data_IF_846711103072
#
_entry.id   IF_846711103072
#
_cell.length_a   1.000
_cell.length_b   1.000
_cell.length_c   1.000
_cell.angle_alpha   90.00
_cell.angle_beta   90.00
_cell.angle_gamma   90.00
#
_symmetry.space_group_name_H-M   'P 1'
#
loop_
_entity.id
_entity.type
_entity.pdbx_description
1 polymer ?
#
# COMPACT_ATOMS: atom_id res chain seq x y z
N UNK A 1 22.38 46.81 56.75
CA UNK A 1 21.67 46.70 55.01
C UNK A 1 21.77 45.10 54.58
N UNK A 2 20.83 44.00 54.72
CA UNK A 2 21.21 42.64 53.93
C UNK A 2 21.13 42.87 52.60
N UNK A 3 21.99 42.09 51.98
CA UNK A 3 22.26 41.87 50.51
C UNK A 3 21.29 41.45 50.13
N UNK A 4 20.34 41.97 48.85
CA UNK A 4 19.72 41.74 47.95
C UNK A 4 20.11 41.04 47.26
N UNK A 5 20.68 39.70 47.36
CA UNK A 5 20.89 38.66 46.61
C UNK A 5 19.65 38.80 45.26
N UNK A 6 20.25 39.29 43.98
CA UNK A 6 19.86 39.25 42.65
C UNK A 6 19.75 37.96 41.98
N UNK A 7 18.38 37.54 41.80
CA UNK A 7 18.02 36.20 41.44
C UNK A 7 18.01 36.13 39.89
N UNK A 8 19.07 35.46 39.74
CA UNK A 8 19.76 35.45 38.30
C UNK A 8 18.80 35.23 37.12
N UNK A 9 17.43 34.72 37.44
CA UNK A 9 16.46 34.08 36.44
C UNK A 9 15.49 35.38 36.64
N UNK A 10 15.33 36.71 37.41
CA UNK A 10 14.64 37.24 37.53
C UNK A 10 13.26 37.11 37.88
N UNK A 11 13.02 36.13 39.16
CA UNK A 11 11.97 35.87 39.40
C UNK A 11 11.22 34.97 38.67
N UNK A 12 11.48 34.10 37.18
CA UNK A 12 10.99 33.07 36.46
C UNK A 12 11.30 31.82 37.16
N UNK A 13 9.75 30.94 38.07
CA UNK A 13 9.75 29.95 38.47
C UNK A 13 9.42 28.97 37.63
N UNK A 14 9.65 27.24 37.39
CA UNK A 14 9.08 26.73 36.88
C UNK A 14 7.73 26.76 37.47
N UNK A 15 6.70 25.50 36.11
CA UNK A 15 5.87 25.42 36.78
C UNK A 15 5.83 24.00 37.98
N UNK A 16 5.36 23.87 39.05
CA UNK A 16 5.09 22.89 40.28
C UNK A 16 5.14 21.73 39.74
N UNK A 17 5.73 20.38 39.66
CA UNK A 17 5.39 19.08 39.26
C UNK A 17 3.84 18.47 39.52
N UNK A 18 3.27 19.14 40.22
CA UNK A 18 1.51 18.94 40.15
C UNK A 18 0.89 19.54 38.92
N UNK A 19 1.29 20.50 38.63
CA UNK A 19 1.08 21.03 37.57
C UNK A 19 1.32 20.83 36.15
N UNK A 20 2.41 20.43 36.15
CA UNK A 20 2.92 20.24 35.04
C UNK A 20 2.06 18.97 33.87
N UNK A 21 2.25 19.52 32.74
CA UNK A 21 1.74 18.68 31.94
C UNK A 21 2.55 17.25 31.63
N UNK A 22 1.62 16.27 31.66
CA UNK A 22 2.24 15.00 31.37
C UNK A 22 3.06 14.91 29.90
N UNK A 23 4.38 14.49 30.15
CA UNK A 23 5.17 13.93 28.68
C UNK A 23 4.39 13.28 27.75
N UNK A 24 3.39 12.43 27.72
CA UNK A 24 2.69 11.77 26.66
C UNK A 24 1.06 12.99 26.34
N UNK A 25 0.82 13.98 27.17
CA UNK A 25 0.03 15.11 27.02
C UNK A 25 0.96 16.13 26.09
N UNK A 26 2.30 16.50 26.26
CA UNK A 26 3.01 17.37 25.87
C UNK A 26 3.21 16.42 24.00
N UNK A 27 3.55 15.47 23.88
CA UNK A 27 3.86 14.78 22.56
C UNK A 27 2.66 15.10 21.65
N UNK A 28 1.20 14.84 22.42
CA UNK A 28 -0.23 14.59 21.71
C UNK A 28 -0.28 16.32 21.49
N UNK A 29 -0.19 17.02 22.30
CA UNK A 29 -0.03 18.63 21.54
C UNK A 29 0.74 18.79 20.73
N UNK A 30 1.83 18.19 21.02
CA UNK A 30 2.62 19.04 19.37
C UNK A 30 2.15 18.15 18.16
N UNK A 31 2.08 16.85 18.01
CA UNK A 31 1.41 16.06 16.61
C UNK A 31 0.23 16.94 16.59
N UNK A 32 -0.49 17.34 17.31
CA UNK A 32 -1.59 17.82 16.40
C UNK A 32 -1.48 19.64 16.48
N UNK A 33 -0.32 20.05 16.52
CA UNK A 33 0.00 21.54 15.74
C UNK A 33 0.94 20.88 14.59
N UNK A 34 1.49 19.94 14.82
CA UNK A 34 2.21 19.73 13.40
C UNK A 34 1.17 19.29 12.11
N UNK A 35 0.51 18.46 12.70
CA UNK A 35 -0.78 17.50 11.38
C UNK A 35 -1.49 19.03 11.12
N UNK A 36 -2.15 19.84 11.95
CA UNK A 36 -2.42 21.21 11.40
C UNK A 36 -1.38 21.94 10.60
N UNK A 37 -0.53 22.09 10.96
CA UNK A 37 0.79 22.50 9.75
C UNK A 37 0.82 22.30 8.56
N UNK A 38 1.08 20.58 8.99
CA UNK A 38 0.66 19.91 7.52
C UNK A 38 -0.61 19.92 6.62
N UNK A 39 -1.67 19.90 7.31
CA UNK A 39 -2.86 20.07 6.75
C UNK A 39 -3.18 21.97 5.93
N UNK A 40 -2.52 23.12 6.57
CA UNK A 40 -2.62 24.24 6.29
C UNK A 40 -1.98 24.21 4.83
N UNK A 41 -0.66 23.26 5.26
CA UNK A 41 0.45 23.27 3.40
C UNK A 41 -0.34 23.00 2.40
N UNK A 42 -1.02 21.93 2.65
CA UNK A 42 -1.81 20.62 1.73
C UNK A 42 -3.48 21.64 1.38
N UNK A 43 -3.33 22.72 1.91
CA UNK A 43 -4.52 23.29 1.34
C UNK A 43 -4.28 24.58 0.71
N UNK A 44 -3.32 24.73 1.21
CA UNK A 44 -2.36 26.03 -0.31
C UNK A 44 -2.06 25.87 -1.49
N UNK A 45 -2.18 24.41 -2.01
CA UNK A 45 -2.02 23.69 -3.19
C UNK A 45 -1.29 24.58 -3.98
N UNK A 46 -0.01 25.10 -3.26
CA UNK A 46 0.77 25.60 -4.34
C UNK A 46 2.36 25.16 -4.19
N UNK A 47 2.32 23.66 -4.29
CA UNK A 47 3.26 22.52 -3.78
C UNK A 47 3.15 21.54 -5.06
N UNK A 48 2.82 22.54 -6.37
CA UNK A 48 3.17 21.76 -7.41
C UNK A 48 4.46 21.22 -7.83
N UNK A 49 4.91 20.25 -7.66
CA UNK A 49 5.93 19.62 -8.20
C UNK A 49 6.94 20.11 -9.47
N UNK A 50 7.53 21.12 -9.76
CA UNK A 50 7.28 21.81 -11.30
C UNK A 50 8.14 20.89 -12.15
N UNK A 51 7.71 20.95 -13.38
CA UNK A 51 8.18 19.81 -14.48
C UNK A 51 9.55 19.66 -14.55
N UNK A 52 10.23 18.92 -15.15
CA UNK A 52 11.47 19.31 -15.13
C UNK A 52 12.08 19.72 -16.28
N UNK A 53 11.05 20.11 -17.52
CA UNK A 53 11.79 21.02 -18.20
C UNK A 53 11.56 22.50 -17.70
N UNK A 54 10.40 23.01 -17.08
CA UNK A 54 10.38 24.14 -16.09
C UNK A 54 12.00 24.29 -14.89
N UNK A 55 12.08 23.18 -14.57
CA UNK A 55 13.11 22.94 -13.37
C UNK A 55 14.34 23.50 -14.18
N UNK A 56 14.41 23.45 -15.48
CA UNK A 56 15.81 23.41 -16.67
C UNK A 56 15.24 24.84 -16.72
N UNK A 57 14.59 25.57 -17.21
CA UNK A 57 14.37 26.69 -17.86
C UNK A 57 14.63 28.47 -16.54
N UNK A 58 14.23 27.89 -15.35
CA UNK A 58 14.51 28.43 -14.28
C UNK A 58 15.79 28.49 -13.62
N UNK A 59 16.35 27.83 -14.04
CA UNK A 59 18.20 27.26 -13.78
C UNK A 59 17.72 26.86 -12.13
N UNK A 60 19.00 26.32 -11.87
CA UNK A 60 19.31 25.83 -10.17
C UNK A 60 19.15 27.10 -9.17
N UNK A 61 18.61 27.85 -8.83
CA UNK A 61 17.71 29.03 -7.79
C UNK A 61 17.47 27.74 -6.79
N UNK A 62 18.03 27.60 -5.56
CA UNK A 62 17.97 26.78 -4.59
C UNK A 62 16.54 27.34 -4.79
N UNK A 63 15.74 26.52 -4.69
CA UNK A 63 14.36 26.57 -3.80
C UNK A 63 14.25 26.02 -2.52
N UNK A 64 15.03 26.72 -1.44
CA UNK A 64 14.81 26.92 -0.30
C UNK A 64 13.98 27.16 0.20
N UNK A 65 12.73 27.62 -0.13
CA UNK A 65 11.13 27.06 0.22
C UNK A 65 10.99 25.32 0.21
N UNK A 66 11.63 24.27 0.41
CA UNK A 66 11.41 23.41 1.05
C UNK A 66 9.99 23.28 1.50
N UNK A 67 8.97 23.68 1.90
CA UNK A 67 7.93 23.00 1.90
C UNK A 67 8.03 21.96 3.19
N UNK A 68 8.34 22.21 4.56
CA UNK A 68 8.40 20.48 5.14
C UNK A 68 7.27 20.41 6.07
N UNK A 69 6.40 19.44 5.11
CA UNK A 69 5.14 19.20 6.11
C UNK A 69 5.74 17.98 6.63
N UNK A 70 5.32 18.40 8.21
CA UNK A 70 6.02 16.80 8.98
C UNK A 70 5.28 15.56 8.25
N UNK A 71 3.80 15.35 8.14
CA UNK A 71 3.06 14.40 8.26
C UNK A 71 3.19 13.88 7.00
N UNK A 72 3.77 14.29 5.59
CA UNK A 72 3.75 13.86 4.80
C UNK A 72 4.74 14.33 3.54
N UNK A 73 5.10 13.49 2.40
CA UNK A 73 6.02 13.76 1.33
C UNK A 73 5.97 13.26 0.00
N UNK A 74 6.27 13.34 -0.81
CA UNK A 74 5.58 13.41 -2.40
C UNK A 74 6.57 11.58 -2.37
N UNK A 75 5.60 10.48 -2.64
CA UNK A 75 6.60 9.39 -2.97
C UNK A 75 7.44 9.40 -3.97
N UNK A 76 8.73 8.94 -3.89
CA UNK A 76 9.57 9.23 -4.38
C UNK A 76 9.60 8.39 -5.38
N UNK A 77 8.69 7.26 -6.09
CA UNK A 77 8.25 6.36 -7.44
C UNK A 77 7.16 7.69 -8.04
N UNK A 78 6.68 8.13 -7.89
CA UNK A 78 5.57 8.89 -8.49
C UNK A 78 5.12 10.15 -8.11
N UNK A 79 4.73 11.39 -8.73
CA UNK A 79 4.81 12.81 -8.20
C UNK A 79 2.87 12.72 -7.75
N UNK A 80 2.24 11.66 -8.28
CA UNK A 80 0.41 11.83 -8.26
C UNK A 80 -0.02 10.73 -6.95
N UNK A 81 1.52 10.57 -6.05
CA UNK A 81 1.54 9.70 -4.72
C UNK A 81 2.07 10.11 -3.70
N UNK A 82 1.38 9.86 -2.42
CA UNK A 82 2.05 10.83 -1.63
C UNK A 82 2.63 9.49 -0.15
N UNK A 83 3.49 9.53 0.55
CA UNK A 83 3.73 9.16 1.67
C UNK A 83 2.90 9.75 2.74
N UNK A 84 2.15 9.04 3.59
CA UNK A 84 1.54 9.71 5.14
C UNK A 84 2.13 9.11 6.19
N UNK A 85 2.48 10.07 7.00
CA UNK A 85 3.35 9.83 8.00
C UNK A 85 2.52 9.99 9.70
N UNK A 86 2.42 9.34 10.31
CA UNK A 86 1.96 9.13 11.54
C UNK A 86 3.18 9.49 12.38
N UNK A 87 3.08 10.16 12.79
CA UNK A 87 3.99 11.10 13.30
C UNK A 87 4.12 11.12 15.06
N UNK A 88 4.71 10.71 16.23
CA UNK A 88 5.21 10.85 17.71
C UNK A 88 5.74 11.01 18.32
N UNK A 89 6.08 11.91 19.55
CA UNK A 89 7.74 12.17 20.06
C UNK A 89 8.28 12.64 18.71
N UNK A 90 8.18 13.44 17.83
CA UNK A 90 9.24 13.71 16.60
C UNK A 90 9.56 12.80 15.77
N UNK A 91 8.97 11.49 15.96
CA UNK A 91 9.71 10.21 15.72
C UNK A 91 8.11 9.61 14.29
N UNK A 92 8.73 9.06 13.41
CA UNK A 92 7.34 8.63 12.49
C UNK A 92 7.47 6.73 13.39
N UNK A 93 6.35 6.89 13.34
CA UNK A 93 5.86 6.22 14.06
C UNK A 93 5.33 4.74 12.80
N UNK A 94 4.79 4.98 12.02
CA UNK A 94 3.97 4.04 10.90
C UNK A 94 3.73 5.07 9.68
N UNK A 95 3.62 4.60 8.78
CA UNK A 95 4.16 5.52 7.55
C UNK A 95 2.88 4.81 6.18
N UNK A 96 1.87 5.44 5.83
CA UNK A 96 1.18 5.07 4.82
C UNK A 96 1.63 5.30 3.35
N UNK A 97 2.16 4.40 2.70
CA UNK A 97 3.09 4.93 1.78
C UNK A 97 1.85 4.90 0.68
N UNK A 98 2.08 5.91 -0.43
CA UNK A 98 1.93 5.75 -2.07
C UNK A 98 0.00 6.01 -2.14
N UNK A 99 -0.46 7.22 -1.42
CA UNK A 99 -1.45 7.71 -0.91
C UNK A 99 -2.07 8.35 -2.22
N UNK A 100 -3.09 7.69 -3.48
CA UNK A 100 -3.27 8.89 -4.15
C UNK A 100 -3.49 10.23 -3.97
N UNK A 101 -3.32 11.36 -4.62
CA UNK A 101 -3.41 12.92 -4.11
C UNK A 101 -4.61 13.30 -4.06
N UNK A 102 -5.82 12.42 -4.23
CA UNK A 102 -7.44 12.73 -4.10
C UNK A 102 -7.54 12.34 -2.44
N UNK A 103 -7.38 11.52 -2.03
CA UNK A 103 -7.11 10.59 -0.46
C UNK A 103 -6.71 11.75 0.11
N UNK A 104 -5.56 11.97 0.10
CA UNK A 104 -4.09 12.77 1.10
C UNK A 104 -5.11 13.14 2.40
N UNK A 105 -5.87 14.38 1.61
CA UNK A 105 -6.40 15.16 3.04
C UNK A 105 -7.59 14.55 3.85
N UNK A 106 -8.28 13.33 3.16
CA UNK A 106 -9.01 12.43 3.67
C UNK A 106 -8.02 11.69 5.10
N UNK A 107 -6.78 10.98 4.20
CA UNK A 107 -6.09 10.31 5.47
C UNK A 107 -4.97 11.50 6.95
N UNK A 108 -4.83 12.80 5.85
CA UNK A 108 -4.26 13.44 7.19
C UNK A 108 -5.52 14.08 8.10
N UNK A 109 -6.79 14.13 8.01
CA UNK A 109 -7.74 14.31 8.87
C UNK A 109 -8.05 12.99 9.42
N UNK A 110 -8.01 12.12 8.86
CA UNK A 110 -7.72 10.73 9.58
C UNK A 110 -7.44 10.78 10.89
N UNK A 111 -5.41 11.27 10.39
CA UNK A 111 -4.66 11.22 11.34
C UNK A 111 -4.66 12.43 12.74
N UNK A 112 -5.77 13.38 12.18
CA UNK A 112 -5.69 14.75 13.26
C UNK A 112 -7.31 14.19 13.88
N UNK A 113 -8.23 13.74 13.55
CA UNK A 113 -9.00 12.66 14.52
C UNK A 113 -8.64 11.84 15.38
N UNK A 114 -7.46 11.07 14.63
CA UNK A 114 -7.35 9.88 15.68
C UNK A 114 -6.63 10.46 16.99
N UNK A 115 -5.35 11.41 16.81
CA UNK A 115 -4.68 12.10 17.84
C UNK A 115 -5.70 12.87 18.62
N UNK A 116 -7.00 13.39 18.47
CA UNK A 116 -7.88 14.02 19.32
C UNK A 116 -8.25 13.24 19.82
N UNK A 117 -8.99 11.94 19.32
CA UNK A 117 -9.42 10.62 20.26
C UNK A 117 -8.41 9.55 20.96
N UNK A 118 -6.75 9.72 21.16
CA UNK A 118 -6.29 9.29 22.08
C UNK A 118 -6.07 10.25 23.53
N UNK A 119 -6.59 9.75 24.62
CA UNK A 119 -6.69 9.91 25.87
C UNK A 119 -5.27 10.35 26.45
N UNK A 120 -4.98 11.20 26.86
CA UNK A 120 -3.69 11.72 27.77
C UNK A 120 -3.91 11.69 28.78
N UNK A 121 -5.06 11.09 29.76
CA UNK A 121 -5.11 10.53 31.12
C UNK A 121 -5.34 8.92 31.28
N UNK A 122 -5.97 8.52 30.34
CA UNK A 122 -6.11 6.94 30.21
C UNK A 122 -6.02 6.52 28.61
N UNK A 123 -4.93 6.52 27.85
CA UNK A 123 -4.54 5.78 26.93
C UNK A 123 -5.12 4.84 26.73
N UNK A 124 -5.67 4.19 25.25
CA UNK A 124 -6.12 3.32 25.04
C UNK A 124 -5.23 2.13 24.55
N UNK A 125 -4.61 1.13 25.01
CA UNK A 125 -3.30 0.23 24.85
C UNK A 125 -4.24 -0.93 24.09
N UNK A 126 -5.68 -1.01 23.97
CA UNK A 126 -5.83 -1.81 23.02
C UNK A 126 -5.62 -1.84 21.39
N UNK A 127 -5.20 -0.42 21.43
CA UNK A 127 -5.32 0.18 19.97
C UNK A 127 -3.52 0.13 19.60
N UNK A 128 -2.88 -0.76 18.71
CA UNK A 128 -1.32 -0.75 18.21
C UNK A 128 -0.83 0.46 18.41
N UNK A 129 -1.54 1.10 17.15
CA UNK A 129 -0.76 2.35 17.18
C UNK A 129 -0.92 3.34 18.15
N UNK A 130 -1.85 3.52 19.59
CA UNK A 130 -1.61 3.85 20.59
C UNK A 130 -0.81 3.83 21.60
N UNK A 131 -0.60 2.47 21.51
CA UNK A 131 0.78 1.48 22.47
C UNK A 131 2.00 2.04 21.72
N UNK A 132 2.00 2.12 20.31
CA UNK A 132 3.38 2.57 20.03
C UNK A 132 3.51 4.06 20.36
N UNK A 133 2.65 4.68 20.28
CA UNK A 133 2.76 6.07 20.44
C UNK A 133 3.37 6.02 22.09
N UNK A 134 2.71 5.63 22.98
CA UNK A 134 3.09 5.62 24.30
C UNK A 134 4.87 5.39 24.28
N UNK A 135 4.41 4.24 23.59
CA UNK A 135 6.09 3.81 24.00
C UNK A 135 7.01 4.52 23.65
N UNK A 136 7.24 5.36 22.65
CA UNK A 136 7.85 6.33 21.72
C UNK A 136 7.94 7.58 22.80
N UNK A 137 7.00 7.90 23.18
CA UNK A 137 7.16 8.69 24.60
C UNK A 137 7.76 8.17 25.56
N UNK A 138 7.75 7.07 26.20
CA UNK A 138 8.27 6.60 27.29
C UNK A 138 9.78 6.45 26.92
N UNK A 139 10.31 6.00 25.72
CA UNK A 139 11.43 5.98 25.36
C UNK A 139 11.79 7.52 25.79
N UNK A 140 11.66 8.22 24.99
CA UNK A 140 11.82 9.95 24.85
C UNK A 140 12.27 10.13 26.01
N UNK A 141 11.25 10.12 27.02
CA UNK A 141 11.48 10.88 28.41
C UNK A 141 12.10 9.59 29.35
N UNK A 142 12.38 8.47 29.20
CA UNK A 142 12.71 7.56 29.73
C UNK A 142 12.08 6.92 30.95
N UNK A 143 10.89 6.73 30.42
CA UNK A 143 9.64 6.10 31.41
C UNK A 143 9.72 4.51 31.04
N UNK A 144 8.61 3.57 31.86
CA UNK A 144 8.83 2.86 31.58
C UNK A 144 8.07 2.19 30.66
N UNK A 145 8.12 1.72 29.47
CA UNK A 145 7.74 1.14 28.28
C UNK A 145 6.68 -0.07 28.89
N UNK A 146 5.20 -0.22 28.14
CA UNK A 146 4.60 -1.49 28.41
C UNK A 146 4.57 -2.20 27.04
N UNK A 147 4.90 -3.84 27.43
CA UNK A 147 4.71 -4.71 26.60
C UNK A 147 3.20 -5.52 26.20
N UNK A 148 2.76 -5.30 25.31
CA UNK A 148 0.90 -5.98 25.52
C UNK A 148 1.04 -6.82 24.34
N UNK A 149 0.98 -8.20 24.42
CA UNK A 149 0.93 -9.19 22.76
C UNK A 149 -0.70 -9.14 22.69
N UNK A 150 -1.17 -8.80 21.26
CA UNK A 150 -1.98 -9.03 21.07
C UNK A 150 -2.50 -10.33 20.67
N UNK A 151 -3.59 -10.80 20.60
CA UNK A 151 -3.98 -12.01 20.52
C UNK A 151 -4.76 -11.91 18.82
N UNK A 152 -3.61 -12.69 18.09
CA UNK A 152 -3.87 -12.81 16.53
C UNK A 152 -5.89 -12.83 16.17
N UNK A 153 -6.47 -12.99 16.58
CA UNK A 153 -7.95 -13.91 16.52
C UNK A 153 -9.06 -13.41 16.63
N UNK A 154 -8.72 -11.88 17.07
CA UNK A 154 -10.16 -11.18 17.38
C UNK A 154 -10.33 -9.80 16.42
N UNK A 155 -11.09 -9.80 15.76
CA UNK A 155 -11.13 -8.44 14.66
C UNK A 155 -12.07 -7.20 15.63
N UNK A 156 -11.39 -6.82 16.88
CA UNK A 156 -11.14 -5.55 17.67
C UNK A 156 -11.66 -4.58 16.44
N UNK A 157 -12.55 -3.46 16.58
CA UNK A 157 -12.72 -2.76 15.43
C UNK A 157 -12.30 -1.60 16.14
N UNK A 158 -10.65 -1.51 16.17
CA UNK A 158 -9.66 -0.65 16.35
C UNK A 158 -9.76 0.40 15.50
N UNK A 159 -9.62 2.02 16.25
CA UNK A 159 -9.73 3.04 15.25
C UNK A 159 -8.57 3.32 14.08
N UNK A 160 -8.68 3.17 12.98
CA UNK A 160 -7.27 3.35 12.01
C UNK A 160 -7.11 5.11 11.96
N UNK A 161 -5.73 5.23 12.17
CA UNK A 161 -5.34 6.38 12.26
C UNK A 161 -5.24 7.11 10.28
N UNK A 162 -5.43 6.31 9.96
CA UNK A 162 -5.73 7.01 8.49
C UNK A 162 -7.01 6.73 7.74
N UNK A 163 -8.12 7.13 8.73
CA UNK A 163 -9.31 6.84 8.32
C UNK A 163 -10.04 6.10 6.91
N UNK A 164 -9.12 4.63 7.30
CA UNK A 164 -9.49 3.30 6.17
C UNK A 164 -9.16 4.14 4.73
N UNK A 165 -8.23 4.66 4.65
CA UNK A 165 -7.38 5.14 3.41
C UNK A 165 -6.43 4.00 3.22
N UNK A 166 -6.55 3.49 1.54
CA UNK A 166 -5.36 2.43 1.56
C UNK A 166 -4.22 3.11 0.82
N UNK A 167 -3.17 2.74 0.93
CA UNK A 167 -2.04 3.17 -0.03
C UNK A 167 -2.73 2.51 -1.58
N UNK A 168 -1.49 3.13 -2.64
CA UNK A 168 -1.32 1.94 -3.87
C UNK A 168 0.24 1.40 -3.67
N UNK A 169 0.20 0.27 -3.81
CA UNK A 169 1.82 -0.28 -3.46
C UNK A 169 2.45 0.07 -5.19
N UNK A 170 3.14 1.47 -5.32
CA UNK A 170 4.07 1.25 -6.44
C UNK A 170 5.24 0.02 -6.92
N UNK A 171 5.54 -0.66 -5.85
CA UNK A 171 5.80 -1.50 -6.38
C UNK A 171 5.24 -2.52 -6.69
N UNK A 172 4.03 -2.46 -7.37
CA UNK A 172 3.61 -3.77 -8.33
C UNK A 172 3.56 -3.30 -9.41
N UNK A 173 4.79 -2.22 -9.91
CA UNK A 173 5.12 -2.28 -11.21
C UNK A 173 6.26 -3.20 -11.27
N UNK A 174 6.52 -4.33 -10.82
CA UNK A 174 7.43 -5.25 -10.24
C UNK A 174 7.48 -6.21 -9.85
N UNK A 175 6.38 -6.32 -8.71
CA UNK A 175 5.86 -7.62 -8.10
C UNK A 175 5.10 -7.97 -9.28
N UNK A 176 5.43 -9.70 -9.84
CA UNK A 176 4.97 -10.30 -10.58
C UNK A 176 3.24 -10.82 -10.09
N UNK A 177 3.53 -10.89 -8.81
CA UNK A 177 1.64 -11.04 -8.14
C UNK A 177 0.77 -10.16 -8.52
N UNK A 178 1.16 -9.14 -8.20
CA UNK A 178 0.58 -7.62 -8.10
C UNK A 178 0.20 -7.38 -9.83
N UNK A 179 0.74 -8.06 -10.58
CA UNK A 179 0.77 -7.76 -12.16
C UNK A 179 -0.27 -8.66 -12.23
N UNK A 180 0.00 -10.19 -11.98
CA UNK A 180 -1.24 -10.71 -12.44
C UNK A 180 -2.40 -10.89 -11.93
N UNK A 181 -2.74 -10.01 -10.56
CA UNK A 181 -4.15 -9.63 -9.94
C UNK A 181 -4.39 -8.63 -10.42
N UNK A 182 -4.10 -7.73 -11.10
CA UNK A 182 -4.34 -6.45 -11.78
C UNK A 182 -5.07 -7.31 -13.38
N UNK A 183 -4.00 -8.18 -13.65
CA UNK A 183 -4.78 -8.15 -15.12
C UNK A 183 -5.46 -9.43 -14.71
N UNK A 184 -6.09 -9.90 -13.97
CA UNK A 184 -7.22 -10.84 -13.17
C UNK A 184 -8.42 -10.02 -12.91
N UNK A 185 -7.80 -9.05 -12.11
CA UNK A 185 -9.22 -7.90 -11.59
C UNK A 185 -10.52 -7.54 -13.38
N UNK A 186 -9.15 -6.93 -13.54
CA UNK A 186 -9.76 -6.09 -14.79
C UNK A 186 -10.34 -7.11 -16.10
N UNK A 187 -9.94 -8.42 -16.17
CA UNK A 187 -10.79 -9.81 -16.50
C UNK A 187 -12.21 -9.96 -16.45
N UNK A 188 -12.23 -9.84 -14.72
CA UNK A 188 -13.02 -10.24 -13.84
C UNK A 188 -14.46 -8.95 -14.07
N UNK A 189 -13.60 -7.79 -13.92
CA UNK A 189 -14.62 -6.61 -14.30
C UNK A 189 -15.43 -6.40 -15.70
N UNK A 190 -14.60 -7.09 -16.80
CA UNK A 190 -15.26 -7.27 -18.46
C UNK A 190 -16.12 -8.62 -18.11
N UNK A 191 -15.85 -9.47 -17.23
CA UNK A 191 -16.33 -10.63 -17.75
C UNK A 191 -17.91 -10.52 -16.77
N UNK A 192 -18.09 -9.96 -15.61
CA UNK A 192 -18.76 -9.01 -14.98
C UNK A 192 -19.95 -7.90 -16.31
N UNK A 193 -19.16 -7.34 -16.86
CA UNK A 193 -20.19 -6.08 -17.20
C UNK A 193 -20.60 -7.24 -18.75
N UNK A 194 -19.78 -7.64 -19.16
CA UNK A 194 -20.36 -8.70 -19.93
C UNK A 194 -21.90 -9.80 -19.83
N UNK A 195 -21.36 -10.36 -18.47
CA UNK A 195 -22.53 -11.10 -17.82
C UNK A 195 -23.64 -9.90 -18.13
N UNK A 196 -23.76 -9.38 -16.76
CA UNK A 196 -25.16 -8.46 -16.76
C UNK A 196 -25.45 -7.90 -18.15
N UNK A 197 -24.52 -7.83 -19.36
CA UNK A 197 -25.26 -7.40 -20.85
C UNK A 197 -25.79 -8.53 -21.57
N UNK A 198 -25.86 -9.99 -21.08
CA UNK A 198 -26.51 -10.96 -21.94
C UNK A 198 -27.95 -10.87 -21.69
N UNK A 199 -28.55 -10.59 -20.49
CA UNK A 199 -30.01 -9.73 -20.50
C UNK A 199 -30.25 -9.09 -21.67
N UNK A 200 -29.75 -7.68 -21.88
CA UNK A 200 -30.01 -6.66 -22.07
C UNK A 200 -29.69 -7.14 -24.24
N UNK A 201 -29.11 -7.93 -24.49
CA UNK A 201 -28.72 -8.21 -25.75
C UNK A 201 -30.07 -8.65 -26.45
N UNK A 202 -30.57 -9.65 -25.21
CA UNK A 202 -32.32 -9.92 -26.30
C UNK A 202 -33.09 -8.59 -26.50
N UNK A 203 -32.82 -7.68 -26.14
CA UNK A 203 -33.65 -6.96 -26.35
C UNK A 203 -33.01 -5.35 -27.55
N UNK A 204 -31.69 -5.10 -27.53
CA UNK A 204 -30.83 -3.64 -28.13
C UNK A 204 -29.42 -4.98 -29.16
N UNK A 205 -29.64 -4.51 -29.99
CA UNK A 205 -28.38 -4.73 -31.29
C UNK A 205 -27.33 -4.48 -30.90
N UNK A 206 -26.89 -3.24 -29.94
CA UNK A 206 -25.71 -2.95 -29.32
C UNK A 206 -24.85 -3.17 -28.72
N UNK A 207 -24.06 -4.68 -28.70
CA UNK A 207 -22.75 -4.92 -27.71
C UNK A 207 -22.01 -3.74 -28.54
N UNK A 208 -21.28 -3.20 -27.27
CA UNK A 208 -20.09 -1.73 -27.77
C UNK A 208 -19.30 -3.10 -27.37
N UNK A 209 -18.72 -3.88 -27.31
CA UNK A 209 -17.80 -4.84 -27.13
C UNK A 209 -17.77 -6.59 -27.53
N UNK A 210 -18.59 -6.59 -29.09
CA UNK A 210 -18.83 -8.36 -29.58
C UNK A 210 -17.94 -9.29 -29.91
N UNK A 211 -16.15 -8.34 -30.26
CA UNK A 211 -15.38 -9.04 -30.82
C UNK A 211 -14.34 -10.37 -29.90
N UNK A 212 -14.49 -9.57 -28.47
CA UNK A 212 -14.15 -10.51 -27.20
C UNK A 212 -14.66 -10.90 -25.92
N UNK A 213 -14.85 -12.66 -25.81
CA UNK A 213 -15.38 -12.91 -25.15
C UNK A 213 -14.85 -13.18 -23.96
N UNK A 214 -15.87 -13.07 -22.70
CA UNK A 214 -14.84 -13.29 -21.44
C UNK A 214 -14.37 -14.75 -21.35
N UNK A 215 -12.93 -14.74 -20.13
CA UNK A 215 -12.59 -16.03 -19.67
C UNK A 215 -13.04 -16.77 -18.70
N UNK A 216 -13.47 -15.84 -18.13
CA UNK A 216 -14.38 -16.58 -16.49
C UNK A 216 -15.68 -16.95 -16.74
N UNK A 217 -16.22 -17.04 -17.88
CA UNK A 217 -17.60 -18.32 -17.86
C UNK A 217 -17.34 -18.99 -19.28
N UNK A 218 -18.36 -19.49 -19.54
CA UNK A 218 -18.72 -20.02 -20.49
C UNK A 218 -20.22 -21.23 -20.41
N UNK A 219 -21.17 -21.21 -21.24
CA UNK A 219 -22.40 -21.91 -21.34
C UNK A 219 -21.75 -23.30 -21.02
N UNK A 220 -23.01 -23.96 -20.05
CA UNK A 220 -22.19 -25.20 -20.07
C UNK A 220 -23.13 -26.02 -20.96
N UNK A 221 -24.15 -26.08 -21.78
CA UNK A 221 -24.78 -26.99 -22.24
C UNK A 221 -24.95 -25.72 -23.84
N UNK A 222 -25.02 -26.09 -25.10
CA UNK A 222 -24.96 -25.81 -26.42
C UNK A 222 -26.28 -24.80 -26.43
N UNK A 223 -27.72 -25.92 -25.82
CA UNK A 223 -28.97 -25.46 -26.22
C UNK A 223 -29.82 -24.74 -25.06
N UNK A 224 -28.81 -24.31 -23.83
CA UNK A 224 -29.50 -23.24 -22.81
C UNK A 224 -28.45 -22.27 -22.05
N UNK A 225 -29.07 -21.20 -22.09
CA UNK A 225 -28.55 -19.96 -22.01
C UNK A 225 -28.44 -19.63 -20.26
N UNK A 226 -29.03 -21.08 -19.39
CA UNK A 226 -29.72 -20.25 -18.10
C UNK A 226 -27.93 -21.63 -17.08
N UNK A 227 -27.26 -21.89 -17.56
CA UNK A 227 -26.21 -22.96 -16.78
C UNK A 227 -24.56 -22.02 -17.74
N UNK A 228 -23.66 -22.46 -16.64
CA UNK A 228 -22.56 -21.60 -16.79
C UNK A 228 -21.28 -22.08 -16.18
N UNK A 229 -20.41 -22.67 -16.84
CA UNK A 229 -19.43 -23.05 -16.10
C UNK A 229 -18.54 -21.93 -15.85
N UNK A 230 -17.93 -21.47 -14.55
CA UNK A 230 -16.87 -20.84 -13.88
C UNK A 230 -15.72 -21.27 -13.83
N UNK A 231 -14.85 -19.86 -14.38
CA UNK A 231 -13.17 -20.31 -14.37
C UNK A 231 -12.46 -19.70 -13.52
N UNK A 232 -11.71 -20.09 -13.00
CA UNK A 232 -10.72 -18.88 -12.09
C UNK A 232 -9.18 -19.00 -12.72
N UNK A 233 -9.00 -18.04 -13.97
CA UNK A 233 -7.99 -17.75 -14.49
C UNK A 233 -6.84 -17.16 -13.92
N UNK A 234 -5.48 -17.57 -13.71
CA UNK A 234 -4.62 -17.00 -13.03
C UNK A 234 -3.19 -16.82 -13.94
N UNK A 235 -2.27 -16.19 -14.07
CA UNK A 235 -0.99 -15.58 -14.90
C UNK A 235 -1.25 -16.84 -16.13
N UNK A 236 -2.58 -16.84 -16.98
CA UNK A 236 -2.58 -17.45 -17.62
C UNK A 236 -3.17 -19.34 -18.03
N UNK A 237 -3.15 -19.29 -16.59
CA UNK A 237 -3.53 -20.60 -16.34
C UNK A 237 -4.31 -21.10 -15.77
N UNK A 238 -5.85 -21.83 -15.68
CA UNK A 238 -6.93 -22.34 -15.07
C UNK A 238 -6.22 -22.68 -13.83
N UNK A 239 -6.86 -22.23 -12.82
CA UNK A 239 -6.22 -22.88 -11.52
C UNK A 239 -7.86 -23.53 -10.40
N UNK A 240 -9.25 -22.49 -10.78
CA UNK A 240 -10.59 -23.37 -10.25
C UNK A 240 -11.43 -23.59 -11.19
N UNK A 241 -12.39 -24.66 -11.67
CA UNK A 241 -13.63 -24.46 -11.97
C UNK A 241 -14.77 -24.73 -11.15
N UNK A 242 -15.84 -24.29 -11.64
CA UNK A 242 -17.30 -25.12 -11.14
C UNK A 242 -17.92 -25.14 -12.41
N UNK A 243 -18.91 -26.22 -12.57
CA UNK A 243 -19.58 -26.82 -14.26
C UNK A 243 -20.95 -26.56 -13.52
N UNK A 244 -21.59 -26.47 -14.71
CA UNK A 244 -23.20 -26.16 -14.83
C UNK A 244 -23.77 -25.29 -13.81
N UNK A 245 -23.34 -24.25 -13.39
CA UNK A 245 -23.63 -23.45 -12.16
C UNK A 245 -25.03 -22.35 -12.70
N UNK A 246 -25.84 -22.31 -12.36
CA UNK A 246 -27.69 -21.83 -12.87
C UNK A 246 -26.78 -20.07 -12.46
N UNK A 247 -27.64 -19.57 -13.61
CA UNK A 247 -27.35 -17.98 -13.96
C UNK A 247 -27.54 -17.22 -13.22
N UNK A 248 -28.22 -16.89 -12.04
CA UNK A 248 -27.88 -16.41 -10.54
C UNK A 248 -27.03 -16.89 -9.50
N UNK A 249 -26.39 -17.56 -9.83
CA UNK A 249 -25.72 -18.41 -9.21
C UNK A 249 -24.03 -18.27 -9.35
N UNK A 250 -24.26 -17.80 -11.34
CA UNK A 250 -22.84 -17.76 -11.84
C UNK A 250 -22.80 -16.06 -11.51
N UNK A 251 -23.70 -15.56 -11.43
CA UNK A 251 -23.39 -14.27 -11.09
C UNK A 251 -22.77 -13.68 -9.90
N UNK A 252 -22.81 -14.42 -8.63
CA UNK A 252 -22.70 -14.28 -7.73
C UNK A 252 -21.35 -14.64 -7.38
N UNK A 253 -21.06 -16.22 -8.58
CA UNK A 253 -19.67 -16.67 -8.42
C UNK A 253 -18.45 -15.94 -8.81
N UNK A 254 -18.93 -15.01 -9.94
CA UNK A 254 -18.33 -14.28 -10.95
C UNK A 254 -17.60 -13.05 -9.95
N UNK A 255 -18.36 -12.56 -9.00
CA UNK A 255 -18.29 -11.36 -7.69
C UNK A 255 -17.43 -11.64 -6.61
N UNK A 256 -18.12 -13.06 -6.69
CA UNK A 256 -17.62 -13.53 -5.17
C UNK A 256 -15.83 -13.88 -5.55
N UNK A 257 -15.38 -14.72 -6.78
CA UNK A 257 -14.11 -14.41 -7.10
C UNK A 257 -13.06 -13.07 -7.62
N UNK A 258 -14.38 -11.77 -7.93
CA UNK A 258 -13.15 -10.37 -7.91
C UNK A 258 -13.37 -10.18 -6.45
N UNK A 259 -14.17 -10.39 -5.52
CA UNK A 259 -13.65 -10.25 -4.11
C UNK A 259 -12.36 -11.44 -3.61
N UNK A 260 -12.72 -12.71 -3.49
CA UNK A 260 -11.62 -13.05 -3.27
C UNK A 260 -9.67 -12.51 -3.96
N UNK A 261 -10.24 -12.35 -5.10
CA UNK A 261 -8.79 -11.71 -5.80
C UNK A 261 -8.62 -10.34 -5.18
N UNK A 262 -9.21 -9.72 -5.47
CA UNK A 262 -8.79 -8.48 -4.71
C UNK A 262 -8.45 -8.40 -3.17
N UNK A 263 -8.98 -9.05 -2.51
CA UNK A 263 -8.63 -9.22 -0.62
C UNK A 263 -7.13 -10.02 -0.83
N UNK A 264 -6.89 -10.57 -1.74
CA UNK A 264 -4.81 -11.45 -1.55
C UNK A 264 -4.06 -10.18 -1.51
N UNK A 265 -3.18 -10.36 -0.13
CA UNK A 265 -2.37 -9.34 -0.45
C UNK A 265 -0.86 -9.67 -1.26
N UNK A 266 -0.83 -8.81 -2.33
CA UNK A 266 0.48 -9.26 -3.25
C UNK A 266 1.72 -9.22 -2.50
N UNK A 267 2.02 -8.31 -1.31
CA UNK A 267 3.33 -8.50 -0.50
C UNK A 267 3.80 -9.56 0.69
N UNK A 268 2.77 -9.91 0.94
CA UNK A 268 2.33 -11.18 2.21
C UNK A 268 1.59 -11.98 1.90
N UNK A 269 1.19 -12.52 0.81
CA UNK A 269 -0.01 -13.47 0.08
C UNK A 269 0.01 -14.41 1.41
N UNK A 270 -1.01 -14.74 1.42
CA UNK A 270 -1.30 -16.26 2.57
C UNK A 270 -1.14 -17.73 1.71
N UNK A 271 0.03 -18.09 1.70
CA UNK A 271 0.77 -19.44 1.30
C UNK A 271 0.45 -20.64 2.19
N UNK A 272 -0.85 -20.15 3.19
CA UNK A 272 -1.75 -21.54 3.98
C UNK A 272 -2.78 -22.06 2.90
N UNK A 273 -3.63 -20.34 2.21
CA UNK A 273 -4.49 -20.87 1.60
C UNK A 273 -4.08 -21.88 0.48
N UNK A 274 -4.44 -23.10 0.02
CA UNK A 274 -3.99 -23.75 -1.31
C UNK A 274 -4.03 -23.01 -2.77
N UNK A 275 -5.16 -22.32 -2.60
CA UNK A 275 -5.93 -21.93 -3.90
C UNK A 275 -4.57 -20.54 -3.99
N UNK A 276 -4.13 -19.54 -2.95
CA UNK A 276 -3.07 -18.58 -3.42
C UNK A 276 -2.09 -19.10 -3.07
N UNK A 277 -1.36 -20.63 -2.46
CA UNK A 277 -0.22 -20.84 -3.03
C UNK A 277 0.05 -21.40 -4.58
N UNK A 278 -1.24 -22.22 -4.89
CA UNK A 278 -1.04 -22.71 -6.62
C UNK A 278 -0.96 -20.73 -7.44
N UNK A 279 -1.61 -19.99 -6.88
CA UNK A 279 -1.57 -18.88 -8.23
C UNK A 279 -0.23 -17.92 -7.86
N UNK A 280 0.55 -18.24 -6.88
CA UNK A 280 1.97 -18.11 -6.54
C UNK A 280 2.95 -18.48 -7.35
N UNK A 281 2.85 -19.76 -7.38
CA UNK A 281 3.50 -20.91 -8.00
C UNK A 281 3.41 -20.44 -9.96
N UNK A 282 2.49 -20.22 -10.19
CA UNK A 282 1.80 -19.99 -11.67
C UNK A 282 2.68 -19.01 -12.06
N UNK A 283 2.07 -17.61 -11.00
CA UNK A 283 3.44 -15.93 -11.03
C UNK A 283 4.35 -16.71 -11.34
N UNK A 284 5.26 -17.50 -10.58
CA UNK A 284 6.79 -17.33 -10.36
C UNK A 284 7.13 -17.94 -11.91
N UNK A 285 6.29 -19.26 -12.42
CA UNK A 285 6.84 -20.03 -13.64
C UNK A 285 6.37 -19.15 -14.83
N UNK A 286 5.31 -18.19 -14.96
CA UNK A 286 4.87 -17.20 -15.90
C UNK A 286 6.05 -16.49 -15.99
N UNK A 287 6.60 -15.90 -15.23
CA UNK A 287 7.35 -14.68 -15.02
C UNK A 287 9.19 -15.11 -14.99
N UNK A 288 9.33 -15.97 -15.26
CA UNK A 288 10.15 -17.53 -14.75
C UNK A 288 11.36 -16.29 -16.01
N UNK A 289 12.73 -15.63 -15.88
CA UNK A 289 13.35 -15.48 -17.03
C UNK A 289 13.62 -16.84 -18.03
N UNK A 290 13.56 -16.26 -19.17
CA UNK A 290 13.89 -16.76 -20.71
C UNK A 290 14.93 -16.52 -21.23
N UNK A 291 15.69 -17.49 -22.05
CA UNK A 291 16.22 -17.15 -23.05
C UNK A 291 15.18 -16.25 -24.55
N UNK A 292 15.63 -15.33 -24.76
CA UNK A 292 14.93 -14.69 -26.18
C UNK A 292 15.85 -14.11 -26.96
N UNK A 293 15.15 -13.90 -28.27
CA UNK A 293 15.60 -13.39 -29.62
C UNK A 293 16.87 -12.28 -29.21
N UNK A 294 16.65 -11.23 -28.34
CA UNK A 294 17.34 -9.97 -27.97
C UNK A 294 18.32 -10.47 -26.64
N UNK A 295 17.71 -11.49 -26.11
CA UNK A 295 18.35 -12.12 -24.51
C UNK A 295 18.79 -13.65 -24.51
N UNK A 296 20.31 -13.67 -25.05
CA UNK A 296 20.82 -14.75 -25.71
C UNK A 296 21.80 -15.45 -24.38
N UNK A 297 22.08 -14.42 -23.53
CA UNK A 297 22.80 -14.83 -22.32
C UNK A 297 22.07 -16.00 -21.76
N UNK A 298 22.75 -16.91 -21.49
CA UNK A 298 22.77 -18.18 -20.33
C UNK A 298 22.27 -17.89 -19.06
N UNK A 299 23.74 -16.79 -18.67
CA UNK A 299 23.54 -16.06 -16.99
C UNK A 299 22.67 -15.48 -16.40
N UNK A 300 21.56 -15.38 -17.27
CA UNK A 300 20.16 -14.55 -17.15
C UNK A 300 19.21 -15.89 -16.76
N UNK A 301 19.18 -16.78 -16.91
CA UNK A 301 18.56 -17.70 -16.91
C UNK A 301 18.21 -18.33 -15.15
N UNK A 302 17.40 -19.31 -14.80
CA UNK A 302 16.97 -19.17 -13.25
C UNK A 302 18.38 -20.35 -12.58
N UNK A 303 18.57 -20.05 -11.44
CA UNK A 303 19.72 -20.68 -10.83
C UNK A 303 19.54 -22.40 -11.03
N UNK A 304 18.85 -23.11 -11.29
CA UNK A 304 17.52 -24.15 -11.43
C UNK A 304 18.14 -24.32 -12.95
N UNK A 305 18.58 -23.49 -13.82
CA UNK A 305 18.77 -23.91 -14.95
C UNK A 305 19.91 -23.82 -15.38
N UNK A 306 21.34 -23.10 -14.76
CA UNK A 306 22.29 -23.24 -14.65
C UNK A 306 22.49 -21.47 -15.15
N UNK A 307 21.52 -20.47 -14.59
CA UNK A 307 21.75 -19.28 -14.42
C UNK A 307 22.09 -18.93 -13.45
N UNK A 308 21.78 -17.00 -13.02
CA UNK A 308 22.25 -16.89 -11.99
C UNK A 308 21.04 -15.72 -10.89
N UNK A 309 19.89 -15.83 -11.91
CA UNK A 309 18.89 -15.37 -11.63
C UNK A 309 17.93 -15.94 -10.51
N UNK A 310 17.30 -15.03 -9.43
CA UNK A 310 16.87 -16.20 -8.54
C UNK A 310 15.06 -15.67 -8.28
N UNK A 311 14.01 -15.72 -7.61
CA UNK A 311 12.99 -15.65 -7.32
C UNK A 311 13.33 -15.14 -5.75
N UNK A 312 13.14 -13.79 -5.72
CA UNK A 312 13.05 -13.16 -4.35
C UNK A 312 11.40 -13.59 -3.58
N UNK A 313 11.46 -13.71 -2.34
CA UNK A 313 10.24 -14.14 -1.74
C UNK A 313 10.04 -12.97 -1.32
N UNK A 314 10.77 -11.44 -0.71
CA UNK A 314 10.83 -10.31 -0.28
C UNK A 314 9.70 -9.56 -1.35
N UNK A 315 10.49 -8.87 -2.23
CA UNK A 315 9.52 -8.52 -3.24
C UNK A 315 8.68 -9.45 -4.61
N UNK A 316 8.36 -10.92 -4.39
CA UNK A 316 7.62 -11.68 -5.43
C UNK A 316 7.45 -11.52 -7.22
N UNK A 317 9.18 -11.28 -7.36
CA UNK A 317 9.63 -11.41 -8.58
C UNK A 317 11.05 -11.95 -8.57
N UNK A 318 11.30 -12.31 -10.01
CA UNK A 318 12.59 -12.86 -10.50
C UNK A 318 13.70 -11.78 -10.38
N UNK A 319 15.01 -11.77 -9.38
CA UNK A 319 16.19 -10.51 -9.55
C UNK A 319 17.09 -11.37 -10.62
N UNK A 320 16.94 -10.37 -11.18
CA UNK A 320 18.08 -10.81 -12.59
C UNK A 320 19.42 -10.24 -12.73
N UNK A 321 20.38 -10.61 -13.23
CA UNK A 321 22.00 -9.66 -13.47
C UNK A 321 21.66 -9.09 -14.82
N UNK A 322 22.24 -8.02 -15.03
CA UNK A 322 22.21 -6.81 -15.87
C UNK A 322 23.62 -6.63 -16.99
N UNK A 323 22.85 -6.57 -17.79
CA UNK A 323 24.35 -5.85 -18.94
C UNK A 323 25.06 -4.29 -18.48
N UNK A 324 26.14 -4.10 -18.40
CA UNK A 324 26.71 -2.82 -18.29
C UNK A 324 26.92 -2.46 -19.79
N UNK A 325 26.52 -1.92 -20.51
CA UNK A 325 26.31 -1.59 -22.32
C UNK A 325 27.72 -0.85 -22.29
N UNK A 326 28.04 0.03 -21.46
CA UNK A 326 29.42 0.93 -21.49
C UNK A 326 30.45 -0.06 -21.11
N UNK A 327 30.47 -1.21 -20.30
CA UNK A 327 31.92 -2.05 -20.30
C UNK A 327 31.66 -3.41 -20.55
N UNK A 328 30.65 -3.62 -21.21
CA UNK A 328 30.34 -4.86 -21.51
C UNK A 328 30.23 -6.47 -20.64
N UNK A 329 30.51 -6.30 -19.75
CA UNK A 329 30.41 -6.73 -18.09
C UNK A 329 29.06 -6.51 -17.72
N UNK A 330 28.77 -8.28 -17.69
CA UNK A 330 27.78 -8.69 -16.62
C UNK A 330 27.83 -8.31 -15.07
N UNK A 331 26.73 -8.37 -15.01
CA UNK A 331 26.39 -7.62 -13.30
C UNK A 331 25.47 -8.61 -12.99
N UNK A 332 26.37 -9.12 -12.20
CA UNK A 332 25.17 -10.60 -11.45
C UNK A 332 23.96 -9.89 -10.68
N UNK A 333 23.13 -10.06 -9.98
CA UNK A 333 21.62 -9.79 -9.43
C UNK A 333 21.95 -9.88 -8.17
N UNK A 334 21.98 -8.79 -7.56
CA UNK A 334 22.01 -8.66 -6.10
C UNK A 334 21.42 -9.70 -5.13
N UNK A 335 21.82 -10.53 -4.09
CA UNK A 335 21.42 -11.37 -3.51
C UNK A 335 20.67 -10.98 -2.50
N UNK A 336 19.72 -11.37 -1.71
CA UNK A 336 19.14 -10.99 -0.39
C UNK A 336 17.93 -10.15 -0.67
N UNK A 337 17.76 -9.41 -1.81
CA UNK A 337 16.31 -8.24 -2.10
C UNK A 337 14.72 -8.97 -1.83
#
# INVERSE_FOLDING_TARGET
MAKRNKDPFGGVSGQSEDAAPSPFKIDKNQALKEIQVSLDIWDQKNFVKKSFLQSLREGRKNNQNEIKASHWNFSKKSKDYVDIHLIWSKKVIRTLTNVPFKQVRVALNGLKAFYNQISSIKPDFSNPDVLLCYNETAKNYHLPEKDIRFKNDIEIETLDPFAGVKGKDLEIVFNCIAKDKKIALDELDFSIEFFDQLDEVKHKKNLKNSRRKPKNFSFSYKTSDEYFDIYLYWGGKLIKSIKKVSKQRARVAIVSLRGFIKAIHSQKPDLNDSTVREMYEVSKEKHKPKLSSTQKDKKILSIEEGGLSYWSHKTHRWIQGKFDKKKGIFIPPKENL
#
